data_IF_371348905760
#
_entry.id   IF_371348905760
#
_cell.length_a   1.000
_cell.length_b   1.000
_cell.length_c   1.000
_cell.angle_alpha   90.00
_cell.angle_beta   90.00
_cell.angle_gamma   90.00
#
_symmetry.space_group_name_H-M   'P 1'
#
loop_
_entity.id
_entity.type
_entity.pdbx_description
1 polymer ?
#
# COMPACT_ATOMS: atom_id res chain seq x y z
N UNK A 1 -25.16 -57.27 48.02
CA UNK A 1 -25.27 -56.51 49.29
C UNK A 1 -23.80 -55.99 49.29
N UNK A 2 -23.65 -55.30 49.41
CA UNK A 2 -22.44 -53.68 50.07
C UNK A 2 -21.93 -53.01 48.76
N UNK A 3 -22.56 -51.98 48.84
CA UNK A 3 -22.01 -50.62 49.18
C UNK A 3 -20.03 -50.43 48.60
N UNK A 4 -20.34 -49.37 48.42
CA UNK A 4 -18.97 -47.68 47.98
C UNK A 4 -17.88 -47.73 48.73
N UNK A 5 -17.40 -46.98 47.88
CA UNK A 5 -17.34 -45.43 48.28
C UNK A 5 -16.83 -44.38 47.05
N UNK A 6 -17.57 -43.50 46.80
CA UNK A 6 -17.39 -42.29 46.27
C UNK A 6 -16.19 -41.69 47.13
N UNK A 7 -15.20 -41.33 46.17
CA UNK A 7 -14.38 -40.39 46.42
C UNK A 7 -14.57 -39.13 45.31
N UNK A 8 -14.53 -38.19 46.33
CA UNK A 8 -14.47 -36.13 45.55
C UNK A 8 -13.17 -35.80 45.52
N UNK A 9 -13.65 -34.94 44.37
CA UNK A 9 -12.44 -33.67 44.84
C UNK A 9 -11.23 -33.80 43.35
N UNK A 10 -11.23 -32.83 42.82
CA UNK A 10 -11.66 -31.69 42.10
C UNK A 10 -10.56 -30.92 41.13
N UNK A 11 -11.21 -30.46 39.86
CA UNK A 11 -10.44 -29.06 38.91
C UNK A 11 -9.41 -29.70 37.85
N UNK A 12 -9.84 -29.36 36.92
CA UNK A 12 -8.84 -29.72 35.96
C UNK A 12 -9.49 -28.64 34.41
N UNK A 13 -9.11 -27.71 33.99
CA UNK A 13 -9.07 -26.90 32.91
C UNK A 13 -9.64 -27.87 31.34
N UNK A 14 -10.45 -26.79 30.91
CA UNK A 14 -10.76 -26.98 29.85
C UNK A 14 -10.08 -27.77 28.68
N UNK A 15 -10.51 -28.60 28.02
CA UNK A 15 -10.31 -29.50 26.85
C UNK A 15 -11.01 -28.63 25.87
N UNK A 16 -10.75 -27.52 24.90
CA UNK A 16 -11.04 -27.12 23.69
C UNK A 16 -11.09 -28.13 22.87
N UNK A 17 -11.98 -28.46 22.26
CA UNK A 17 -12.33 -29.34 21.34
C UNK A 17 -11.43 -28.78 19.87
N UNK A 18 -10.61 -29.64 19.86
CA UNK A 18 -9.65 -29.13 18.00
C UNK A 18 -10.51 -29.70 17.02
N UNK A 19 -10.33 -28.67 16.16
CA UNK A 19 -11.10 -28.21 15.06
C UNK A 19 -9.71 -28.41 14.18
N UNK A 20 -9.78 -29.23 13.55
CA UNK A 20 -8.43 -29.66 12.39
C UNK A 20 -8.99 -28.31 11.44
N UNK A 21 -7.69 -27.56 11.05
CA UNK A 21 -7.74 -28.00 9.02
C UNK A 21 -8.83 -26.71 8.27
N UNK A 22 -8.52 -25.36 8.75
CA UNK A 22 -8.69 -25.00 7.28
C UNK A 22 -7.42 -24.30 7.26
N UNK A 23 -6.17 -24.77 6.71
CA UNK A 23 -4.98 -24.31 6.04
C UNK A 23 -6.22 -23.53 4.91
N UNK A 24 -6.52 -22.41 4.94
CA UNK A 24 -6.68 -21.46 3.78
C UNK A 24 -5.49 -21.04 3.39
N UNK A 25 -5.06 -21.46 2.53
CA UNK A 25 -3.94 -21.22 1.45
C UNK A 25 -4.96 -19.82 0.93
N UNK A 26 -4.22 -18.63 1.05
CA UNK A 26 -5.17 -17.67 0.46
C UNK A 26 -5.31 -18.57 -1.25
N UNK A 27 -6.18 -18.50 -2.08
CA UNK A 27 -6.03 -18.64 -3.06
C UNK A 27 -5.56 -17.70 -3.81
N UNK A 28 -4.42 -18.28 -4.75
CA UNK A 28 -3.99 -17.44 -5.74
C UNK A 28 -4.41 -17.13 -6.86
N UNK A 29 -5.68 -17.17 -6.88
CA UNK A 29 -7.01 -16.79 -7.73
C UNK A 29 -8.35 -16.20 -7.47
N UNK A 30 -8.40 -15.26 -6.25
CA UNK A 30 -9.24 -14.69 -5.77
C UNK A 30 -9.40 -13.47 -6.91
N UNK A 31 -10.01 -12.72 -7.46
CA UNK A 31 -10.11 -11.35 -8.08
C UNK A 31 -10.02 -10.60 -6.68
N UNK A 32 -8.79 -9.71 -7.56
CA UNK A 32 -8.32 -8.31 -6.58
C UNK A 32 -9.94 -7.76 -6.13
N UNK A 33 -10.00 -7.20 -4.82
CA UNK A 33 -11.40 -6.28 -4.24
C UNK A 33 -10.46 -4.96 -5.26
N UNK A 34 -11.83 -4.43 -5.38
CA UNK A 34 -11.46 -3.07 -6.10
C UNK A 34 -10.66 -2.09 -5.90
N UNK A 35 -10.52 -2.42 -3.81
CA UNK A 35 -9.71 -1.73 -3.25
C UNK A 35 -8.38 -1.66 -3.38
N UNK A 36 -7.92 -3.29 -3.39
CA UNK A 36 -6.61 -3.74 -3.56
C UNK A 36 -6.28 -3.46 -4.79
N UNK A 37 -7.23 -3.33 -5.86
CA UNK A 37 -6.52 -2.65 -7.72
C UNK A 37 -6.17 -1.58 -7.36
N UNK A 38 -7.03 -0.89 -6.65
CA UNK A 38 -6.79 0.77 -6.41
C UNK A 38 -5.40 1.27 -5.79
N UNK A 39 -5.16 0.49 -4.60
CA UNK A 39 -4.18 0.69 -4.31
C UNK A 39 -3.22 0.29 -4.96
N UNK A 40 -2.89 -0.63 -5.34
CA UNK A 40 -1.61 -1.29 -6.58
C UNK A 40 -1.78 -0.08 -7.62
N UNK A 41 -2.80 0.28 -7.91
CA UNK A 41 -2.46 1.14 -9.41
C UNK A 41 -1.99 2.90 -8.56
N UNK A 42 -2.34 2.77 -7.36
CA UNK A 42 -1.78 4.00 -6.59
C UNK A 42 -0.54 3.85 -6.49
N UNK A 43 0.34 2.98 -5.56
CA UNK A 43 1.47 1.64 -5.88
C UNK A 43 2.15 2.55 -7.08
N UNK A 44 2.03 1.69 -8.13
CA UNK A 44 2.55 2.13 -9.42
C UNK A 44 2.79 3.56 -10.26
N UNK A 45 1.59 4.35 -9.69
CA UNK A 45 1.71 5.73 -9.70
C UNK A 45 3.32 6.41 -8.79
N UNK A 46 3.46 6.14 -7.70
CA UNK A 46 4.43 6.37 -6.52
C UNK A 46 5.73 6.45 -7.27
N UNK A 47 5.91 4.40 -7.80
CA UNK A 47 7.04 4.22 -8.48
C UNK A 47 7.46 4.94 -9.41
N UNK A 48 6.23 5.12 -10.32
CA UNK A 48 6.55 6.10 -11.45
C UNK A 48 7.46 7.43 -11.31
N UNK A 49 6.87 7.83 -9.76
CA UNK A 49 7.37 9.05 -9.44
C UNK A 49 9.02 8.88 -9.60
N UNK A 50 9.30 7.93 -8.70
CA UNK A 50 10.56 7.69 -7.36
C UNK A 50 11.19 7.36 -8.76
N UNK A 51 10.85 6.43 -9.89
CA UNK A 51 12.02 6.21 -10.86
C UNK A 51 12.28 7.03 -11.75
N UNK A 52 11.19 7.96 -12.04
CA UNK A 52 11.78 9.85 -12.50
C UNK A 52 12.68 10.46 -12.00
N UNK A 53 12.71 10.89 -10.58
CA UNK A 53 13.63 11.08 -10.19
C UNK A 53 15.11 10.39 -10.07
N UNK A 54 14.83 9.41 -9.91
CA UNK A 54 15.89 8.01 -9.40
C UNK A 54 16.94 8.46 -10.74
N UNK A 55 16.04 8.49 -11.72
CA UNK A 55 17.05 8.25 -13.55
C UNK A 55 17.44 10.36 -13.80
N UNK A 56 17.10 10.75 -12.71
CA UNK A 56 17.73 12.34 -12.63
C UNK A 56 18.60 12.33 -11.86
N UNK A 57 18.78 11.57 -10.98
CA UNK A 57 19.83 11.71 -9.49
C UNK A 57 19.30 12.57 -8.63
N UNK A 58 18.01 12.12 -8.63
CA UNK A 58 17.36 12.42 -7.02
C UNK A 58 16.50 11.81 -6.32
N UNK A 59 16.11 11.69 -5.05
CA UNK A 59 15.60 10.47 -4.14
C UNK A 59 14.08 11.20 -3.94
N UNK A 60 13.19 10.38 -3.83
CA UNK A 60 11.62 11.22 -3.76
C UNK A 60 11.67 10.39 -2.33
N UNK A 61 11.60 11.62 -0.62
CA UNK A 61 11.87 11.31 0.02
C UNK A 61 10.56 11.20 0.99
N UNK A 62 9.50 11.91 0.35
CA UNK A 62 7.96 11.76 0.84
C UNK A 62 7.24 12.00 -0.36
N UNK A 63 6.18 11.62 -0.94
CA UNK A 63 5.34 11.32 -1.93
C UNK A 63 4.30 10.90 -1.71
N UNK A 64 3.04 11.49 -1.95
CA UNK A 64 1.48 11.55 -2.05
C UNK A 64 0.26 11.98 -2.93
N UNK A 65 0.15 11.26 -3.37
CA UNK A 65 -0.69 11.11 -4.83
C UNK A 65 -1.93 10.51 -4.68
N UNK A 66 -3.38 11.37 -4.89
CA UNK A 66 -4.83 11.64 -4.57
C UNK A 66 -5.31 11.13 -6.17
N UNK A 67 -5.87 10.21 -6.45
CA UNK A 67 -7.11 10.18 -8.00
C UNK A 67 -7.98 10.70 -7.86
N UNK A 68 -7.44 12.09 -9.30
CA UNK A 68 -8.67 12.84 -9.42
C UNK A 68 -10.55 12.54 -9.58
N UNK A 69 -11.38 13.28 -9.02
CA UNK A 69 -12.52 12.98 -8.81
C UNK A 69 -13.14 12.20 -9.73
N UNK A 70 -12.68 12.43 -10.96
CA UNK A 70 -13.41 12.42 -12.65
C UNK A 70 -12.73 10.52 -12.68
N UNK A 71 -11.61 10.08 -12.03
CA UNK A 71 -10.81 9.34 -12.05
C UNK A 71 -10.23 9.08 -13.19
N UNK A 72 -9.50 9.91 -14.23
CA UNK A 72 -9.06 10.46 -15.20
C UNK A 72 -6.95 10.26 -15.02
N UNK A 73 -6.82 10.61 -13.65
CA UNK A 73 -5.48 11.02 -13.28
C UNK A 73 -5.34 11.33 -12.10
N UNK A 74 -4.25 10.78 -11.18
CA UNK A 74 -3.36 11.13 -10.44
C UNK A 74 -2.61 12.27 -9.91
N UNK A 75 -3.36 12.76 -9.26
CA UNK A 75 -2.13 14.48 -8.97
C UNK A 75 -2.24 14.42 -7.40
N UNK A 76 -0.71 15.03 -6.70
CA UNK A 76 0.23 15.19 -5.69
C UNK A 76 0.89 15.69 -5.89
N UNK A 77 1.39 15.82 -4.57
CA UNK A 77 3.11 16.51 -3.90
C UNK A 77 3.57 15.32 -4.11
N UNK A 78 5.19 15.46 -4.24
CA UNK A 78 6.95 14.50 -3.75
C UNK A 78 7.76 15.96 -3.33
N UNK A 79 8.13 15.24 -1.96
CA UNK A 79 9.63 15.63 -1.18
C UNK A 79 10.93 15.14 -2.20
N UNK A 80 11.37 15.62 -3.04
CA UNK A 80 12.62 15.17 -3.76
C UNK A 80 14.03 16.35 -3.03
N UNK A 81 14.95 15.54 -2.91
CA UNK A 81 16.29 15.46 -2.52
C UNK A 81 17.21 15.51 -3.82
N UNK A 82 18.08 15.99 -4.21
CA UNK A 82 18.78 15.88 -5.03
C UNK A 82 20.14 15.03 -4.40
N UNK A 83 21.32 14.18 -5.47
CA UNK A 83 21.80 13.68 -4.41
C UNK A 83 23.32 14.18 -4.60
N UNK A 84 23.34 15.18 -5.29
CA UNK A 84 24.23 15.85 -5.35
C UNK A 84 25.08 16.69 -4.43
N UNK A 85 23.56 17.66 -4.57
CA UNK A 85 23.62 18.89 -3.82
C UNK A 85 23.19 18.91 -2.14
N UNK A 86 21.97 17.88 -1.88
CA UNK A 86 21.42 17.60 -0.70
C UNK A 86 20.43 18.78 -0.55
N UNK A 87 19.85 19.19 -1.50
CA UNK A 87 18.46 20.31 -1.69
C UNK A 87 17.48 19.47 -1.67
N UNK A 88 16.88 20.01 -1.13
CA UNK A 88 15.44 19.11 -1.18
C UNK A 88 14.31 20.70 -1.85
N UNK A 89 13.49 20.11 -2.27
CA UNK A 89 12.03 20.64 -3.59
C UNK A 89 10.82 20.34 -3.17
N UNK A 90 9.91 21.02 -2.95
CA UNK A 90 8.82 20.42 -3.55
C UNK A 90 8.24 20.38 -4.70
N UNK A 91 7.77 19.41 -5.48
CA UNK A 91 7.05 19.26 -6.54
C UNK A 91 5.52 19.00 -6.74
N UNK A 92 4.89 19.35 -7.65
CA UNK A 92 3.40 18.78 -7.84
C UNK A 92 3.66 18.10 -9.29
N UNK A 93 3.37 16.69 -8.93
CA UNK A 93 2.51 15.81 -10.29
C UNK A 93 1.51 15.75 -10.58
N UNK A 94 1.71 15.21 -11.65
CA UNK A 94 0.39 14.43 -12.38
C UNK A 94 1.04 13.60 -13.38
N UNK A 95 0.10 11.91 -12.84
CA UNK A 95 0.26 11.08 -13.81
C UNK A 95 -1.14 11.03 -14.44
N UNK A 96 -1.33 10.52 -15.41
CA UNK A 96 -2.34 10.31 -16.72
C UNK A 96 -2.09 9.90 -17.77
N UNK A 97 -2.89 9.02 -18.35
CA UNK A 97 -2.97 8.52 -19.79
C UNK A 97 -3.18 9.72 -20.96
N UNK A 98 -2.51 9.30 -21.86
CA UNK A 98 -2.80 10.22 -23.17
C UNK A 98 -3.51 9.36 -23.91
N UNK A 99 -3.78 10.44 -24.90
CA UNK A 99 -4.74 9.73 -26.24
C UNK A 99 -4.25 8.85 -27.03
N UNK A 100 -3.31 7.93 -26.79
CA UNK A 100 -2.50 7.12 -27.45
C UNK A 100 -2.62 5.82 -26.26
N UNK A 101 -3.18 6.46 -24.99
CA UNK A 101 -3.25 5.33 -24.14
C UNK A 101 -2.06 5.08 -23.58
N UNK A 102 -0.83 6.33 -23.57
CA UNK A 102 0.24 6.04 -23.02
C UNK A 102 1.05 6.73 -21.40
N UNK A 103 1.05 5.73 -20.39
CA UNK A 103 1.65 7.17 -19.49
C UNK A 103 2.05 7.92 -19.44
N UNK A 104 1.79 8.90 -19.29
CA UNK A 104 2.36 9.94 -18.84
C UNK A 104 2.57 10.67 -17.14
N UNK A 105 3.70 11.09 -16.73
CA UNK A 105 3.95 11.21 -16.06
C UNK A 105 4.31 13.35 -16.02
N UNK A 106 3.57 14.10 -15.29
CA UNK A 106 4.20 15.75 -15.74
C UNK A 106 4.65 16.09 -14.04
N UNK A 107 5.74 16.64 -13.53
CA UNK A 107 6.31 16.91 -11.95
C UNK A 107 6.68 18.47 -12.51
N UNK A 108 6.17 19.38 -11.99
CA UNK A 108 6.07 20.78 -12.18
C UNK A 108 6.77 21.28 -10.39
N UNK A 109 7.83 22.26 -10.50
CA UNK A 109 8.48 22.39 -9.17
C UNK A 109 7.57 23.39 -8.73
N UNK A 110 7.28 23.25 -7.22
CA UNK A 110 6.61 24.74 -6.30
C UNK A 110 7.57 25.79 -6.53
N UNK A 111 7.43 26.84 -7.20
CA UNK A 111 8.03 27.63 -6.79
C UNK A 111 7.45 28.43 -5.24
N UNK A 112 7.80 27.92 -4.23
CA UNK A 112 7.35 28.70 -3.08
C UNK A 112 7.72 30.21 -2.88
N UNK A 113 6.60 30.89 -3.04
CA UNK A 113 6.90 32.27 -2.86
C UNK A 113 7.49 32.37 -1.67
N UNK A 114 9.04 32.96 -1.72
CA UNK A 114 9.50 33.72 -0.63
C UNK A 114 8.52 35.11 0.32
#
# INVERSE_FOLDING_TARGET
MSRLPNVTLAVGAGLALVACSASDAPSRDAPLTEEETAAREQMLVENAVRDAYEAEGAEVTEITMELAPDGSRYTGRAIVRDAESGAELTVDCRYYTDVTGAPQLSCDRVNNPE
#
